data_IF_705946300427
#
_entry.id   IF_705946300427
#
_cell.length_a   1.000
_cell.length_b   1.000
_cell.length_c   1.000
_cell.angle_alpha   90.00
_cell.angle_beta   90.00
_cell.angle_gamma   90.00
#
_symmetry.space_group_name_H-M   'P 1'
#
loop_
_entity.id
_entity.type
_entity.pdbx_description
1 polymer ?
#
# COMPACT_ATOMS: atom_id res chain seq x y z
N UNK A 1 -4.85 -6.67 -6.10
CA UNK A 1 -3.88 -5.88 -4.94
C UNK A 1 -2.63 -5.05 -6.24
N UNK A 2 -2.08 -5.68 -7.54
CA UNK A 2 -1.28 -5.05 -8.52
C UNK A 2 -2.22 -3.99 -8.87
N UNK A 3 -3.19 -4.19 -9.24
CA UNK A 3 -4.13 -3.32 -10.13
C UNK A 3 -4.63 -2.02 -9.56
N UNK A 4 -4.97 -2.56 -8.07
CA UNK A 4 -5.62 -0.97 -7.11
C UNK A 4 -4.61 -0.33 -7.18
N UNK A 5 -2.81 -1.14 -6.59
CA UNK A 5 -1.89 0.13 -6.78
C UNK A 5 -1.41 0.56 -7.70
N UNK A 6 -1.20 0.84 -8.85
CA UNK A 6 -1.08 0.60 -10.58
C UNK A 6 -2.04 1.66 -10.61
N UNK A 7 -3.33 1.75 -10.36
CA UNK A 7 -4.95 2.58 -10.37
C UNK A 7 -4.20 3.99 -9.54
N UNK A 8 -3.47 3.93 -8.28
CA UNK A 8 -3.29 4.63 -7.34
C UNK A 8 -1.90 5.76 -7.72
N UNK A 9 -1.37 5.09 -8.66
CA UNK A 9 -0.11 5.45 -8.63
C UNK A 9 1.01 4.83 -7.45
N UNK A 10 0.72 3.85 -6.50
CA UNK A 10 1.59 3.26 -5.27
C UNK A 10 2.82 2.43 -6.12
N UNK A 11 3.72 2.17 -5.63
CA UNK A 11 4.91 1.57 -6.12
C UNK A 11 4.42 0.00 -5.56
N UNK A 12 3.80 -0.82 -6.46
CA UNK A 12 3.64 -2.15 -6.07
C UNK A 12 4.04 -2.82 -6.76
N UNK A 13 4.90 -4.12 -6.63
CA UNK A 13 5.90 -4.53 -6.83
C UNK A 13 5.37 -5.56 -8.28
N UNK A 14 5.60 -4.53 -9.42
CA UNK A 14 5.51 -5.33 -10.70
C UNK A 14 6.10 -4.08 -11.68
N UNK A 15 7.69 -4.03 -11.20
CA UNK A 15 8.27 -3.04 -12.15
C UNK A 15 8.33 -1.28 -11.82
N UNK A 16 8.96 -0.88 -11.22
CA UNK A 16 9.02 0.36 -10.85
C UNK A 16 8.87 1.47 -11.43
N UNK A 17 8.24 2.30 -11.62
CA UNK A 17 8.43 3.41 -12.57
C UNK A 17 9.37 4.43 -12.12
N UNK A 18 10.57 4.43 -12.16
CA UNK A 18 11.67 5.79 -11.41
C UNK A 18 12.10 6.65 -12.18
N UNK A 19 11.84 7.81 -11.36
CA UNK A 19 12.45 8.76 -12.09
C UNK A 19 13.75 9.01 -12.40
N UNK A 20 14.58 8.77 -13.68
CA UNK A 20 15.85 9.00 -14.27
C UNK A 20 16.01 10.11 -14.67
N UNK A 21 17.44 10.81 -15.39
CA UNK A 21 17.64 11.97 -15.29
C UNK A 21 17.67 11.56 -16.74
N UNK A 22 16.67 11.19 -17.38
CA UNK A 22 16.67 11.20 -19.10
C UNK A 22 14.91 10.40 -18.98
N UNK A 23 13.79 10.98 -18.59
CA UNK A 23 12.68 10.14 -17.77
C UNK A 23 12.28 9.14 -17.43
N UNK A 24 11.00 8.81 -17.36
CA UNK A 24 10.40 7.84 -16.28
C UNK A 24 11.32 6.42 -17.38
N UNK A 25 11.84 5.65 -15.89
CA UNK A 25 11.77 4.09 -16.39
C UNK A 25 11.46 2.97 -15.47
N UNK A 26 11.36 2.09 -16.23
CA UNK A 26 10.20 0.96 -15.36
C UNK A 26 11.68 -0.03 -15.44
N UNK A 27 11.56 -0.11 -13.83
CA UNK A 27 12.79 -0.97 -12.94
C UNK A 27 12.18 -2.27 -12.60
N UNK A 28 11.96 -3.24 -13.14
CA UNK A 28 11.84 -4.48 -13.33
C UNK A 28 12.80 -5.24 -11.87
N UNK A 29 12.15 -6.02 -11.26
CA UNK A 29 13.26 -6.76 -9.96
C UNK A 29 14.40 -7.64 -10.20
N UNK A 30 15.09 -6.90 -11.75
CA UNK A 30 16.36 -7.36 -11.93
C UNK A 30 17.15 -5.86 -11.49
N UNK A 31 16.78 -4.79 -10.38
CA UNK A 31 17.64 -4.14 -10.07
C UNK A 31 18.85 -5.33 -9.08
N UNK A 32 18.72 -6.12 -9.07
CA UNK A 32 19.90 -6.70 -8.69
C UNK A 32 21.80 -6.89 -9.37
N UNK A 33 21.26 -6.23 -10.72
CA UNK A 33 22.50 -5.79 -11.70
C UNK A 33 22.79 -4.25 -12.10
N UNK A 34 22.21 -3.68 -11.07
CA UNK A 34 23.14 -1.83 -11.04
C UNK A 34 22.90 -1.97 -9.82
N UNK A 35 24.72 -1.96 -9.13
CA UNK A 35 24.89 -2.07 -7.70
C UNK A 35 24.66 -0.90 -6.89
N UNK A 36 22.78 -1.27 -6.22
CA UNK A 36 22.50 -0.31 -5.17
C UNK A 36 22.35 -1.34 -3.94
N UNK A 37 23.02 -0.60 -2.82
CA UNK A 37 22.25 -1.63 -1.72
C UNK A 37 21.10 -0.96 -1.18
N UNK A 38 19.68 -1.57 -0.73
CA UNK A 38 18.83 -1.77 -0.42
C UNK A 38 18.66 -1.91 0.48
N UNK A 39 18.41 -0.53 1.57
CA UNK A 39 18.16 -1.13 2.84
C UNK A 39 16.55 -1.62 3.12
N UNK A 40 16.47 -2.89 4.43
CA UNK A 40 15.52 -3.67 4.61
C UNK A 40 14.93 -2.41 5.92
N UNK A 41 13.61 -2.19 5.68
CA UNK A 41 12.83 -1.22 6.08
C UNK A 41 12.04 -1.79 7.26
N UNK A 42 12.77 -1.33 8.42
CA UNK A 42 12.28 -1.90 9.56
C UNK A 42 11.36 -1.01 10.47
N UNK A 43 10.65 -1.01 11.53
CA UNK A 43 10.67 0.28 12.66
C UNK A 43 11.66 1.58 12.69
N UNK A 44 12.70 0.84 13.13
CA UNK A 44 13.76 1.93 13.31
C UNK A 44 14.27 2.67 12.14
N UNK A 45 13.96 2.45 11.21
CA UNK A 45 14.13 2.92 9.58
C UNK A 45 12.94 4.01 9.31
N UNK A 46 12.17 3.67 9.62
CA UNK A 46 10.67 4.49 9.52
C UNK A 46 10.98 6.06 9.51
N UNK A 47 11.27 6.54 10.86
CA UNK A 47 11.44 8.45 10.06
C UNK A 47 12.89 8.47 9.32
N UNK A 48 13.72 8.07 9.00
CA UNK A 48 14.54 8.02 7.89
C UNK A 48 14.47 8.15 6.35
N UNK A 49 13.16 6.28 6.51
CA UNK A 49 12.50 6.75 5.54
C UNK A 49 11.15 7.77 4.99
N UNK A 50 10.64 8.23 6.01
CA UNK A 50 9.78 9.66 5.64
C UNK A 50 10.55 10.77 5.91
N UNK A 51 11.68 10.73 6.06
CA UNK A 51 12.36 11.98 5.82
C UNK A 51 12.69 12.40 4.47
N UNK A 52 13.31 10.83 3.87
CA UNK A 52 14.06 11.31 2.51
C UNK A 52 13.50 10.90 1.49
N UNK A 53 11.93 10.08 2.19
CA UNK A 53 11.02 9.91 1.02
C UNK A 53 9.57 10.00 1.69
N UNK A 54 8.82 11.22 1.94
CA UNK A 54 8.08 11.86 2.91
C UNK A 54 6.56 11.70 1.93
N UNK A 55 6.66 12.07 0.46
CA UNK A 55 5.55 11.76 -0.01
C UNK A 55 4.82 9.97 -0.61
N UNK A 56 6.42 9.57 -1.19
CA UNK A 56 6.00 8.24 -1.68
C UNK A 56 5.90 6.76 0.24
N UNK A 57 5.94 7.52 1.66
CA UNK A 57 6.10 6.96 2.67
C UNK A 57 4.50 7.37 2.90
N UNK A 58 3.90 8.58 2.47
CA UNK A 58 2.42 8.99 2.78
C UNK A 58 1.55 8.35 2.20
N UNK A 59 2.06 8.17 0.67
CA UNK A 59 1.17 7.30 -0.59
C UNK A 59 1.18 6.02 -0.07
N UNK A 60 2.18 5.51 0.65
CA UNK A 60 1.91 3.84 0.51
C UNK A 60 1.13 3.45 1.91
N UNK A 61 1.51 4.32 3.60
CA UNK A 61 0.92 4.13 4.54
C UNK A 61 -0.77 4.36 3.98
N UNK A 62 -1.36 5.01 3.06
CA UNK A 62 -3.00 5.52 2.91
C UNK A 62 -3.06 4.09 2.19
N UNK A 63 -2.04 3.71 1.28
CA UNK A 63 -2.58 3.15 0.35
C UNK A 63 -3.07 1.32 1.03
N UNK A 64 -1.94 1.19 2.23
CA UNK A 64 -1.73 -0.37 3.31
C UNK A 64 -2.89 -0.06 4.05
N UNK A 65 -3.34 1.31 4.43
CA UNK A 65 -4.77 1.36 4.57
C UNK A 65 -5.50 0.66 4.57
N UNK A 66 -5.74 1.26 3.17
CA UNK A 66 -7.15 0.81 2.23
C UNK A 66 -6.61 -0.57 1.61
N UNK A 67 -6.03 -0.93 1.64
CA UNK A 67 -5.91 -2.63 1.31
C UNK A 67 -5.90 -3.40 2.86
N UNK A 68 -5.77 -2.61 4.09
CA UNK A 68 -5.62 -3.10 5.15
C UNK A 68 -4.01 -4.16 5.08
N UNK A 69 -3.05 -4.01 4.43
CA UNK A 69 -2.08 -4.47 5.13
C UNK A 69 -1.25 -3.79 5.81
N UNK A 70 -1.21 -5.45 7.13
CA UNK A 70 -0.49 -5.08 8.54
C UNK A 70 1.08 -5.35 8.17
N UNK A 71 1.64 -5.68 7.19
CA UNK A 71 2.86 -6.24 7.46
C UNK A 71 3.70 -5.67 6.06
N UNK A 72 3.86 -4.34 6.64
CA UNK A 72 4.92 -3.25 5.67
C UNK A 72 6.32 -3.53 6.41
N UNK A 73 6.75 -3.62 7.39
CA UNK A 73 7.86 -4.02 7.98
C UNK A 73 8.48 -4.85 7.22
N UNK A 74 9.84 -5.03 7.01
CA UNK A 74 10.59 -6.29 6.45
C UNK A 74 10.11 -6.63 4.98
N UNK A 75 9.20 -5.69 4.29
CA UNK A 75 8.68 -5.62 3.02
C UNK A 75 8.50 -4.21 3.14
N UNK A 76 9.48 -3.70 3.01
CA UNK A 76 10.13 -2.48 2.55
C UNK A 76 11.39 -2.06 1.75
N UNK A 77 11.79 -1.75 0.83
CA UNK A 77 13.08 -1.65 0.45
C UNK A 77 13.46 -0.35 -0.01
N UNK A 78 14.48 0.46 0.94
CA UNK A 78 14.55 1.77 0.72
C UNK A 78 16.09 2.25 0.28
N UNK A 79 16.53 2.78 -0.53
CA UNK A 79 17.44 3.64 -0.75
C UNK A 79 17.75 4.57 0.24
N UNK A 80 18.43 4.04 1.43
CA UNK A 80 19.00 5.69 2.17
C UNK A 80 20.27 5.73 2.47
N UNK A 81 21.28 5.46 1.22
CA UNK A 81 22.52 5.92 0.88
C UNK A 81 22.84 7.36 0.44
N UNK A 82 23.31 8.22 0.59
CA UNK A 82 23.92 9.47 -0.33
C UNK A 82 23.53 9.28 -2.04
N UNK A 83 23.19 8.31 -2.28
CA UNK A 83 23.26 8.24 -3.85
C UNK A 83 21.98 9.26 -3.99
N UNK A 84 22.23 9.82 -5.25
CA UNK A 84 20.68 10.47 -6.34
C UNK A 84 19.81 9.78 -6.76
N UNK A 85 20.09 8.41 -6.54
CA UNK A 85 19.31 7.41 -7.17
C UNK A 85 17.74 7.48 -5.86
N UNK A 86 16.49 7.93 -5.95
CA UNK A 86 15.48 7.75 -5.31
C UNK A 86 14.87 6.74 -5.77
N UNK A 87 15.04 5.22 -4.75
CA UNK A 87 14.21 4.27 -4.77
C UNK A 87 13.78 3.75 -3.59
N UNK A 88 12.26 3.46 -3.39
CA UNK A 88 11.69 3.29 -2.71
C UNK A 88 10.46 1.69 -3.17
N UNK A 89 11.11 0.27 -2.59
CA UNK A 89 10.25 -0.60 -3.05
C UNK A 89 9.33 -1.06 -1.74
N UNK A 90 7.66 -1.33 -2.04
CA UNK A 90 7.22 -1.97 -1.79
C UNK A 90 7.39 -3.79 -1.75
N UNK A 91 7.63 -4.71 -1.12
CA UNK A 91 8.19 -5.61 -1.14
C UNK A 91 6.53 -6.75 -1.10
N UNK A 92 6.26 -7.56 -0.96
CA UNK A 92 5.29 -8.14 -0.87
C UNK A 92 4.10 -7.69 -0.10
N UNK A 93 2.46 -8.26 -0.36
CA UNK A 93 1.56 -7.73 0.62
C UNK A 93 0.97 -8.72 0.33
N UNK A 94 1.42 -9.94 0.73
CA UNK A 94 0.69 -11.02 1.39
C UNK A 94 -0.28 -10.98 2.60
N UNK A 95 0.18 -10.34 3.71
CA UNK A 95 -0.67 -10.08 5.08
C UNK A 95 -2.22 -8.55 4.48
N UNK A 96 -2.46 -9.13 2.99
CA UNK A 96 -3.21 -7.89 3.04
C UNK A 96 -4.69 -8.18 1.87
N UNK A 97 -5.57 -7.63 1.97
CA UNK A 97 -7.33 -8.19 1.47
C UNK A 97 -7.90 -9.29 2.27
N UNK A 98 -7.97 -10.30 1.60
CA UNK A 98 -9.03 -11.57 2.19
C UNK A 98 -7.52 -12.39 3.03
N UNK A 99 -6.26 -11.97 2.84
CA UNK A 99 -5.48 -12.49 3.68
C UNK A 99 -4.95 -12.32 5.26
N UNK A 100 -5.80 -10.95 4.55
CA UNK A 100 -5.60 -10.29 6.59
C UNK A 100 -5.96 -11.04 8.07
N UNK A 101 -6.71 -12.32 7.84
CA UNK A 101 -7.29 -12.92 8.44
C UNK A 101 -7.54 -14.57 8.18
N UNK A 102 -7.51 -15.05 9.11
CA UNK A 102 -7.46 -16.88 8.57
C UNK A 102 -8.94 -17.53 7.88
N UNK A 103 -9.85 -16.68 7.96
CA UNK A 103 -11.08 -16.89 7.32
C UNK A 103 -11.61 -15.88 6.45
N UNK A 104 -12.39 -16.11 5.56
CA UNK A 104 -13.13 -14.59 4.30
C UNK A 104 -13.72 -14.01 5.56
N UNK A 105 -14.85 -14.44 6.06
CA UNK A 105 -15.57 -13.69 6.66
C UNK A 105 -15.10 -12.59 8.35
N UNK A 106 -13.78 -13.24 9.01
CA UNK A 106 -12.88 -12.50 9.65
C UNK A 106 -12.02 -11.94 8.83
N UNK A 107 -11.77 -11.85 7.17
CA UNK A 107 -11.08 -10.46 6.92
C UNK A 107 -12.20 -9.98 6.45
N UNK A 108 -13.40 -10.26 5.90
CA UNK A 108 -14.32 -9.14 5.88
C UNK A 108 -14.61 -8.09 6.71
N UNK A 109 -14.84 -8.84 7.64
CA UNK A 109 -15.24 -7.89 9.25
C UNK A 109 -13.91 -6.83 9.48
N UNK A 110 -12.73 -7.48 9.49
CA UNK A 110 -11.68 -6.05 9.61
C UNK A 110 -11.36 -5.36 8.44
N UNK A 111 -11.64 -5.61 7.11
CA UNK A 111 -12.34 -4.88 5.94
C UNK A 111 -12.97 -3.80 6.00
N UNK A 112 -13.91 -3.64 6.58
CA UNK A 112 -15.42 -3.47 7.15
C UNK A 112 -15.36 -2.59 8.35
N UNK A 113 -13.96 -2.29 9.13
CA UNK A 113 -13.89 -1.70 10.45
C UNK A 113 -13.07 -0.83 9.87
N UNK A 114 -13.55 0.50 10.76
CA UNK A 114 -12.33 2.04 10.96
C UNK A 114 -11.01 1.46 11.82
N UNK A 115 -11.43 0.59 12.73
CA UNK A 115 -10.38 0.68 13.83
C UNK A 115 -9.08 -0.53 13.17
N UNK A 116 -9.27 -1.65 12.38
CA UNK A 116 -8.46 -1.62 11.23
C UNK A 116 -7.67 -1.24 10.43
N UNK A 117 -6.03 -1.24 10.01
CA UNK A 117 -4.95 -2.37 10.80
C UNK A 117 -5.03 -1.49 11.88
N UNK A 118 -4.38 -1.91 12.93
CA UNK A 118 -4.57 -1.24 14.29
C UNK A 118 -3.29 0.01 14.37
N UNK A 119 -1.80 -0.70 13.34
CA UNK A 119 -0.55 0.33 13.54
C UNK A 119 -0.25 0.09 12.53
N UNK A 120 0.69 1.03 12.02
CA UNK A 120 1.40 1.13 10.42
C UNK A 120 2.76 1.21 10.77
N UNK A 121 4.26 0.99 9.92
CA UNK A 121 5.19 0.99 10.03
C UNK A 121 5.79 2.50 9.98
N UNK A 122 4.88 3.42 9.18
CA UNK A 122 4.71 4.66 9.10
C UNK A 122 3.93 5.79 10.07
N UNK A 123 3.47 4.94 11.72
CA UNK A 123 2.65 5.65 12.72
C UNK A 123 3.35 6.53 12.61
N UNK A 124 3.27 8.05 13.09
CA UNK A 124 3.86 9.01 14.41
C UNK A 124 4.68 9.81 13.13
N UNK A 125 5.09 9.22 12.28
CA UNK A 125 6.17 9.65 11.50
C UNK A 125 5.63 10.53 9.84
N UNK A 126 4.51 10.26 9.40
CA UNK A 126 4.35 11.02 8.41
C UNK A 126 3.14 12.30 8.82
N UNK A 127 3.37 13.32 7.93
CA UNK A 127 2.61 14.12 8.19
C UNK A 127 1.25 13.93 7.60
N UNK A 128 0.22 14.57 8.22
CA UNK A 128 -1.20 14.72 7.82
C UNK A 128 -0.88 15.36 6.00
N UNK A 129 -0.71 16.46 6.31
CA UNK A 129 -0.45 17.62 4.91
C UNK A 129 -0.58 16.57 3.28
N UNK A 130 0.21 15.72 3.88
CA UNK A 130 0.97 14.29 2.88
C UNK A 130 0.31 13.35 2.41
N UNK A 131 -0.73 13.22 3.63
CA UNK A 131 -1.76 11.92 3.37
C UNK A 131 -2.82 12.13 2.44
N UNK A 132 -3.12 13.65 2.66
CA UNK A 132 -5.01 14.07 1.69
C UNK A 132 -4.49 13.75 0.10
N UNK A 133 -3.60 14.06 -0.40
CA UNK A 133 -3.91 14.17 -2.21
C UNK A 133 -3.45 12.30 -2.45
N UNK A 134 -3.22 11.45 -1.25
CA UNK A 134 -3.69 10.40 -1.46
C UNK A 134 -4.79 9.34 -1.29
N UNK A 135 -5.47 9.94 -0.28
CA UNK A 135 -6.88 9.70 0.26
C UNK A 135 -7.75 9.97 -0.84
N UNK A 136 -7.68 11.22 -1.14
CA UNK A 136 -9.04 12.13 -1.99
C UNK A 136 -8.36 11.46 -3.55
N UNK A 137 -7.07 10.43 -3.81
CA UNK A 137 -7.21 10.36 -4.97
C UNK A 137 -7.60 8.69 -5.18
N UNK A 138 -7.57 8.02 -4.04
CA UNK A 138 -8.55 6.60 -3.71
C UNK A 138 -10.08 6.67 -3.64
N UNK A 139 -10.29 7.87 -2.85
CA UNK A 139 -12.08 8.48 -3.02
C UNK A 139 -12.36 8.73 -3.99
N UNK A 140 -11.70 9.27 -5.20
CA UNK A 140 -12.17 9.55 -6.37
C UNK A 140 -12.75 7.82 -7.44
N UNK A 141 -11.23 6.67 -6.84
CA UNK A 141 -12.19 5.70 -7.86
C UNK A 141 -13.58 5.56 -7.64
N UNK A 142 -13.47 5.35 -8.79
CA UNK A 142 -15.51 4.60 -9.21
C UNK A 142 -15.33 3.24 -8.76
N UNK A 143 -16.50 2.67 -8.03
CA UNK A 143 -16.85 1.42 -7.78
C UNK A 143 -16.78 0.84 -9.40
N UNK A 144 -16.88 1.08 -10.64
CA UNK A 144 -16.82 -0.08 -11.20
C UNK A 144 -15.06 -0.11 -11.58
N UNK A 145 -15.07 0.57 -10.90
CA UNK A 145 -12.66 0.04 -11.43
C UNK A 145 -12.22 -0.58 -9.84
N UNK A 146 -13.05 -0.91 -9.21
CA UNK A 146 -12.70 -1.32 -8.29
C UNK A 146 -13.17 -2.68 -7.96
N UNK A 147 -14.71 -2.60 -8.44
CA UNK A 147 -14.79 -4.39 -8.88
C UNK A 147 -13.92 -4.73 -10.15
N UNK A 148 -13.67 -4.33 -11.28
CA UNK A 148 -13.09 -4.72 -11.72
C UNK A 148 -11.67 -5.13 -11.44
N UNK A 149 -10.91 -4.67 -10.65
CA UNK A 149 -9.87 -4.68 -10.00
C UNK A 149 -9.86 -6.00 -9.30
N UNK A 150 -11.15 -6.73 -8.54
CA UNK A 150 -11.51 -7.79 -7.47
C UNK A 150 -12.19 -8.63 -8.01
N UNK A 151 -12.84 -8.38 -8.99
CA UNK A 151 -14.10 -9.82 -9.61
C UNK A 151 -13.32 -10.06 -10.80
N UNK A 152 -12.35 -11.16 -10.80
CA UNK A 152 -11.70 -12.07 -11.82
C UNK A 152 -12.63 -12.98 -13.05
N UNK A 153 -12.71 -13.09 -13.58
CA UNK A 153 -13.39 -14.74 -14.44
C UNK A 153 -13.28 -16.04 -13.84
N UNK A 154 -13.16 -15.88 -12.99
CA UNK A 154 -13.31 -17.80 -11.89
C UNK A 154 -12.92 -17.43 -10.37
N UNK A 155 -12.28 -19.06 -10.41
CA UNK A 155 -11.97 -18.99 -8.82
C UNK A 155 -10.59 -18.62 -8.97
N UNK A 156 -10.13 -18.04 -7.74
CA UNK A 156 -9.06 -17.87 -7.71
C UNK A 156 -8.20 -18.37 -6.74
N UNK A 157 -7.53 -19.27 -6.06
CA UNK A 157 -7.29 -20.24 -4.90
C UNK A 157 -9.15 -20.94 -4.71
N UNK A 158 -8.82 -20.50 -3.30
CA UNK A 158 -10.09 -20.71 -2.78
C UNK A 158 -11.52 -20.20 -2.88
N UNK A 159 -10.87 -18.75 -3.53
CA UNK A 159 -11.48 -17.36 -3.38
C UNK A 159 -12.50 -17.32 -4.78
N UNK A 160 -13.53 -17.56 -4.31
CA UNK A 160 -15.03 -17.63 -5.17
C UNK A 160 -15.45 -16.56 -5.87
N UNK A 161 -16.23 -16.33 -7.16
CA UNK A 161 -17.16 -14.96 -7.16
C UNK A 161 -17.29 -14.11 -6.39
N UNK A 162 -18.29 -15.09 -5.49
CA UNK A 162 -19.31 -14.36 -4.62
C UNK A 162 -18.15 -13.61 -3.74
N UNK A 163 -17.60 -14.23 -3.07
CA UNK A 163 -16.05 -13.47 -2.24
C UNK A 163 -15.77 -12.36 -2.79
N UNK A 164 -15.46 -12.69 -4.11
CA UNK A 164 -14.56 -11.09 -5.10
C UNK A 164 -15.40 -10.17 -4.91
N UNK A 165 -16.63 -10.79 -5.39
CA UNK A 165 -17.37 -9.35 -5.19
C UNK A 165 -18.17 -9.02 -3.80
N UNK A 166 -17.90 -9.59 -2.42
CA UNK A 166 -18.01 -9.04 -1.37
C UNK A 166 -16.49 -8.39 -0.54
N UNK A 167 -15.34 -8.60 -1.05
CA UNK A 167 -14.18 -7.88 -1.15
C UNK A 167 -14.47 -6.60 -1.68
N UNK A 168 -14.86 -6.26 -3.09
CA UNK A 168 -14.74 -5.36 -3.57
C UNK A 168 -16.22 -4.65 -3.48
N UNK A 169 -16.92 -4.59 -2.16
CA UNK A 169 -18.19 -4.02 -1.71
C UNK A 169 -17.34 -3.65 -0.71
N UNK A 170 -16.36 -4.54 0.15
CA UNK A 170 -15.63 -3.72 1.35
C UNK A 170 -14.79 -3.03 1.63
N UNK A 171 -13.74 -3.29 -0.10
CA UNK A 171 -13.14 -2.09 -0.58
C UNK A 171 -13.73 -0.37 -1.07
N UNK A 172 -14.54 -0.89 -1.55
CA UNK A 172 -15.66 0.30 -1.87
C UNK A 172 -16.22 1.14 -0.53
N UNK A 173 -16.28 0.71 0.65
CA UNK A 173 -17.21 0.80 1.57
C UNK A 173 -16.07 0.97 2.38
N UNK A 174 -14.69 0.72 2.58
CA UNK A 174 -12.94 1.37 3.11
C UNK A 174 -12.40 2.50 2.43
N UNK A 175 -12.97 2.66 1.28
CA UNK A 175 -12.48 3.71 0.40
C UNK A 175 -12.89 5.10 1.06
N UNK A 176 -14.35 4.70 0.90
CA UNK A 176 -15.18 5.89 1.64
C UNK A 176 -14.71 6.13 3.22
N UNK A 177 -14.90 5.21 3.67
CA UNK A 177 -14.06 5.79 5.50
C UNK A 177 -12.72 5.78 5.23
N UNK A 178 -11.83 5.73 4.28
CA UNK A 178 -10.52 5.73 4.42
C UNK A 178 -9.90 7.19 5.22
N UNK A 179 -10.38 8.24 4.70
CA UNK A 179 -10.25 9.64 5.54
C UNK A 179 -10.18 9.15 7.26
N UNK A 180 -10.95 8.53 8.10
CA UNK A 180 -10.51 8.62 9.44
C UNK A 180 -10.31 7.24 9.88
N UNK A 181 -9.93 6.10 8.86
CA UNK A 181 -9.32 4.88 9.22
C UNK A 181 -7.69 6.00 9.13
N UNK A 182 -6.94 6.11 7.72
CA UNK A 182 -6.08 6.68 8.26
C UNK A 182 -5.31 7.93 9.04
N UNK A 183 -5.85 8.29 9.02
CA UNK A 183 -6.12 9.47 9.98
C UNK A 183 -5.69 9.06 11.71
N UNK A 184 -6.37 7.93 12.03
CA UNK A 184 -6.76 7.46 13.24
C UNK A 184 -4.92 6.41 13.41
N UNK A 185 -5.27 5.78 11.89
CA UNK A 185 -3.73 4.76 12.34
C UNK A 185 -2.37 5.77 12.03
N UNK A 186 -2.16 6.64 11.43
CA UNK A 186 -0.90 7.36 11.05
C UNK A 186 -0.65 8.59 11.74
N UNK A 187 -1.93 9.27 12.46
CA UNK A 187 -1.37 10.32 13.50
C UNK A 187 -1.69 10.27 14.77
N UNK A 188 -2.29 8.72 15.32
CA UNK A 188 -2.34 8.25 16.59
C UNK A 188 -0.72 8.48 17.15
N UNK A 189 -0.41 9.06 18.53
CA UNK A 189 1.13 9.40 19.35
C UNK A 189 0.98 7.73 19.70
N UNK A 190 2.34 7.19 19.67
CA UNK A 190 3.31 6.22 19.75
C UNK A 190 2.72 5.85 21.43
#
# INVERSE_FOLDING_TARGET
RRALGAMVGVTVAAGVLVTHARGLRYASLKIAEVGFSLTDVEFGHAAEVATRYPVEAANLAVFDAWICNTDRAGNLRANLAESTDNLLIGLDHGGSLLSVADTIDAAIERLRSTHWPPTHLFQGVVSAALLQPMIERIQRLPDEAIQDACVLSGTIGSVILPDQAILAEALVWRRDHLPEIALRMLLAEK
#
